data_IF_675656251200
#
_entry.id   IF_675656251200
#
_cell.length_a   1.000
_cell.length_b   1.000
_cell.length_c   1.000
_cell.angle_alpha   90.00
_cell.angle_beta   90.00
_cell.angle_gamma   90.00
#
_symmetry.space_group_name_H-M   'P 1'
#
loop_
_entity.id
_entity.type
_entity.pdbx_description
1 polymer ?
#
# COMPACT_ATOMS: atom_id res chain seq x y z
N UNK A 1 -10.74 29.67 -20.94
CA UNK A 1 -11.68 28.43 -20.98
C UNK A 1 -10.88 27.10 -19.97
N UNK A 2 -10.82 27.42 -18.84
CA UNK A 2 -11.58 26.96 -17.86
C UNK A 2 -11.44 25.56 -17.54
N UNK A 3 -10.63 25.19 -17.19
CA UNK A 3 -10.03 23.48 -16.57
C UNK A 3 -10.95 23.73 -15.41
N UNK A 4 -12.38 22.97 -15.58
CA UNK A 4 -13.16 22.30 -14.48
C UNK A 4 -13.01 21.66 -14.06
N UNK A 5 -12.13 21.92 -12.68
CA UNK A 5 -12.20 20.96 -11.59
C UNK A 5 -13.27 20.20 -11.25
N UNK A 6 -13.97 19.08 -11.84
CA UNK A 6 -14.87 18.36 -11.92
C UNK A 6 -14.79 16.90 -10.90
N UNK A 7 -14.56 17.11 -9.69
CA UNK A 7 -13.90 16.26 -8.99
C UNK A 7 -14.59 15.62 -7.44
N UNK A 8 -15.85 16.74 -7.53
CA UNK A 8 -16.58 17.34 -6.46
C UNK A 8 -17.04 15.90 -5.23
N UNK A 9 -16.77 14.50 -6.16
CA UNK A 9 -17.05 13.24 -5.39
C UNK A 9 -16.21 12.81 -4.26
N UNK A 10 -15.14 12.60 -5.41
CA UNK A 10 -14.31 12.14 -4.18
C UNK A 10 -13.04 13.17 -3.17
N UNK A 11 -13.27 14.93 -3.33
CA UNK A 11 -12.99 15.60 -2.32
C UNK A 11 -13.99 15.50 -1.20
N UNK A 12 -15.70 14.93 -1.28
CA UNK A 12 -16.48 15.29 -0.52
C UNK A 12 -16.19 14.07 0.48
N UNK A 13 -16.10 12.89 0.12
CA UNK A 13 -15.31 11.75 0.92
C UNK A 13 -14.09 12.45 1.94
N UNK A 14 -13.11 12.92 1.47
CA UNK A 14 -11.69 13.89 2.22
C UNK A 14 -11.93 14.18 2.78
N UNK A 15 -12.82 15.52 2.44
CA UNK A 15 -13.62 16.10 3.27
C UNK A 15 -14.44 16.02 4.89
N UNK A 16 -15.49 14.93 4.20
CA UNK A 16 -15.64 13.98 5.39
C UNK A 16 -14.68 13.63 6.81
N UNK A 17 -13.54 13.34 6.20
CA UNK A 17 -12.10 13.01 7.19
C UNK A 17 -11.89 13.82 7.81
N UNK A 18 -11.15 14.80 7.14
CA UNK A 18 -10.43 15.93 7.53
C UNK A 18 -11.40 16.95 8.13
N UNK A 19 -10.93 18.09 9.02
CA UNK A 19 -11.56 18.93 10.13
C UNK A 19 -11.87 20.09 9.13
N UNK A 20 -12.46 20.25 8.01
CA UNK A 20 -12.18 21.58 6.80
C UNK A 20 -13.65 22.55 6.96
N UNK A 21 -14.02 22.57 8.60
CA UNK A 21 -14.62 23.53 8.84
C UNK A 21 -13.77 24.40 9.59
N UNK A 22 -12.73 24.16 9.74
CA UNK A 22 -11.65 24.78 10.30
C UNK A 22 -10.56 25.58 9.40
N UNK A 23 -10.61 26.89 9.79
CA UNK A 23 -9.23 27.30 8.51
C UNK A 23 -7.76 27.10 8.44
N UNK A 24 -7.32 25.96 9.23
CA UNK A 24 -6.05 24.78 9.33
C UNK A 24 -6.47 23.95 8.09
N UNK A 25 -8.22 23.21 8.42
CA UNK A 25 -8.40 22.20 7.47
C UNK A 25 -8.14 22.18 6.25
N UNK A 26 -9.16 23.36 5.73
CA UNK A 26 -10.03 24.00 4.65
C UNK A 26 -8.35 24.37 3.94
N UNK A 27 -7.78 25.24 4.29
CA UNK A 27 -6.57 25.74 3.68
C UNK A 27 -5.35 24.91 3.64
N UNK A 28 -5.00 24.24 4.51
CA UNK A 28 -3.72 23.28 4.42
C UNK A 28 -3.68 22.21 4.02
N UNK A 29 -5.31 21.22 4.31
CA UNK A 29 -5.02 20.05 4.12
C UNK A 29 -5.99 20.32 2.20
N UNK A 30 -6.77 20.77 1.95
CA UNK A 30 -8.01 20.72 0.69
C UNK A 30 -7.04 21.67 -0.02
N UNK A 31 -6.15 22.87 -0.28
CA UNK A 31 -5.61 23.51 -1.04
C UNK A 31 -4.34 22.43 -1.53
N UNK A 32 -4.07 21.36 -0.84
CA UNK A 32 -2.39 20.60 -1.21
C UNK A 32 -3.39 19.19 -2.01
N UNK A 33 -4.59 19.43 -1.98
CA UNK A 33 -4.75 17.75 -2.59
C UNK A 33 -4.94 18.61 -3.97
N UNK A 34 -4.73 17.28 -4.62
CA UNK A 34 -5.21 17.55 -6.45
C UNK A 34 -5.57 15.73 -6.79
N UNK A 35 -7.15 16.31 -7.11
CA UNK A 35 -7.78 15.23 -7.53
C UNK A 35 -8.28 15.25 -9.02
N UNK A 36 -8.03 14.47 -9.73
CA UNK A 36 -8.25 14.73 -10.86
C UNK A 36 -9.19 12.87 -11.60
N UNK A 37 -10.01 12.99 -12.75
CA UNK A 37 -10.67 11.83 -13.34
C UNK A 37 -9.13 11.46 -13.90
N UNK A 38 -8.70 9.99 -14.04
CA UNK A 38 -8.28 9.24 -15.01
C UNK A 38 -6.79 9.84 -14.47
N UNK A 39 -5.93 9.85 -15.76
CA UNK A 39 -4.27 10.48 -15.56
C UNK A 39 -4.43 11.58 -16.30
N UNK A 40 -4.09 12.81 -15.40
CA UNK A 40 -4.38 14.15 -16.13
C UNK A 40 -2.65 14.26 -17.17
N UNK A 41 -2.84 14.48 -18.31
CA UNK A 41 -1.70 14.97 -19.31
C UNK A 41 -0.66 15.32 -18.02
N UNK A 42 0.48 15.45 -18.74
CA UNK A 42 2.46 15.28 -18.38
C UNK A 42 2.13 16.39 -17.71
N UNK A 43 2.32 16.88 -16.57
CA UNK A 43 3.99 15.57 -15.59
C UNK A 43 3.38 14.52 -15.24
N UNK A 44 1.96 14.06 -14.54
CA UNK A 44 1.65 13.03 -14.01
C UNK A 44 1.97 11.69 -14.31
N UNK A 45 1.44 11.49 -15.88
CA UNK A 45 1.39 10.23 -16.27
C UNK A 45 2.70 9.51 -16.75
N UNK A 46 3.96 10.20 -16.04
CA UNK A 46 5.40 9.77 -16.43
C UNK A 46 5.92 9.49 -14.75
N UNK A 47 5.21 10.21 -13.45
CA UNK A 47 5.62 9.95 -12.55
C UNK A 47 4.84 8.87 -11.94
N UNK A 48 5.88 7.64 -11.21
CA UNK A 48 5.40 6.10 -11.02
C UNK A 48 4.52 6.64 -9.80
N UNK A 49 3.51 6.21 -10.02
CA UNK A 49 1.85 6.06 -9.05
C UNK A 49 2.74 5.27 -7.98
N UNK A 50 2.25 5.59 -6.61
CA UNK A 50 2.77 5.17 -5.38
C UNK A 50 1.77 4.04 -5.07
N UNK A 51 1.82 2.82 -6.06
CA UNK A 51 1.08 1.62 -5.27
C UNK A 51 1.88 0.60 -4.07
N UNK A 52 1.17 1.48 -3.49
CA UNK A 52 1.61 0.82 -1.72
C UNK A 52 0.82 -0.79 -2.03
N UNK A 53 -0.15 -0.61 -2.65
CA UNK A 53 -0.90 -2.23 -3.33
C UNK A 53 0.50 -3.44 -3.52
N UNK A 54 1.06 -2.79 -4.67
CA UNK A 54 2.13 -3.60 -5.36
C UNK A 54 2.78 -3.79 -4.75
N UNK A 55 3.92 -2.84 -3.83
CA UNK A 55 4.91 -3.11 -2.99
C UNK A 55 4.15 -3.96 -1.95
N UNK A 56 2.85 -4.09 -1.64
CA UNK A 56 2.45 -5.15 -0.18
C UNK A 56 2.25 -6.72 -0.71
N UNK A 57 1.71 -6.64 -2.28
CA UNK A 57 1.62 -8.03 -2.91
C UNK A 57 3.37 -8.48 -2.65
N UNK A 58 4.12 -7.83 -3.61
CA UNK A 58 5.69 -8.56 -3.31
C UNK A 58 6.48 -8.57 -1.95
N UNK A 59 5.97 -7.72 -1.03
CA UNK A 59 6.44 -8.44 0.03
C UNK A 59 5.85 -9.67 0.83
N UNK A 60 4.21 -9.98 0.52
CA UNK A 60 4.09 -10.80 0.84
C UNK A 60 3.99 -12.11 -0.12
N UNK A 61 4.29 -12.01 -0.86
CA UNK A 61 4.98 -13.09 -2.06
C UNK A 61 6.55 -13.42 -1.92
N UNK A 62 7.29 -12.66 -1.38
CA UNK A 62 8.75 -12.96 -0.19
C UNK A 62 8.39 -13.90 0.91
N UNK A 63 7.59 -13.22 1.87
CA UNK A 63 7.09 -13.85 3.23
C UNK A 63 6.43 -15.57 2.77
N UNK A 64 5.65 -15.68 1.55
CA UNK A 64 5.15 -16.77 1.48
C UNK A 64 6.37 -17.61 0.67
N UNK A 65 6.99 -17.26 0.28
CA UNK A 65 8.03 -18.51 -0.55
C UNK A 65 9.26 -19.04 0.75
N UNK A 66 9.46 -17.65 1.28
CA UNK A 66 10.27 -18.15 2.69
C UNK A 66 9.67 -18.97 3.64
N UNK A 67 8.28 -18.82 4.15
CA UNK A 67 7.48 -20.13 4.85
C UNK A 67 7.25 -21.51 4.15
N UNK A 68 6.73 -21.58 2.69
CA UNK A 68 7.02 -22.43 1.95
C UNK A 68 8.34 -22.92 2.14
N UNK A 69 9.45 -22.30 1.83
CA UNK A 69 10.75 -23.31 2.27
C UNK A 69 11.09 -24.06 3.58
N UNK A 70 10.98 -23.19 5.03
CA UNK A 70 11.07 -23.24 5.89
C UNK A 70 10.27 -24.46 6.33
N UNK A 71 8.62 -24.68 6.02
CA UNK A 71 7.68 -26.06 5.98
C UNK A 71 8.38 -27.57 5.16
N UNK A 72 9.02 -26.91 4.48
CA UNK A 72 9.69 -28.22 3.76
C UNK A 72 10.94 -28.84 4.99
N UNK A 73 11.79 -28.10 5.10
CA UNK A 73 12.59 -28.31 5.80
C UNK A 73 12.12 -28.86 7.31
N UNK A 74 11.28 -28.45 7.67
CA UNK A 74 10.95 -28.60 9.01
C UNK A 74 10.01 -29.67 8.90
N UNK A 75 9.09 -30.46 8.34
CA UNK A 75 8.60 -31.45 7.35
C UNK A 75 10.04 -32.37 7.39
N UNK A 76 10.84 -32.41 6.91
CA UNK A 76 12.32 -33.35 7.01
C UNK A 76 13.16 -33.02 7.82
N UNK A 77 12.97 -32.24 8.75
CA UNK A 77 13.47 -32.78 10.53
C UNK A 77 12.45 -33.50 11.06
N UNK A 78 11.54 -33.54 10.95
CA UNK A 78 9.94 -34.03 11.90
C UNK A 78 9.92 -35.60 11.26
N UNK A 79 10.28 -35.58 10.54
CA UNK A 79 10.63 -37.21 9.61
C UNK A 79 11.64 -37.92 9.77
N UNK A 80 12.82 -36.72 9.99
CA UNK A 80 14.14 -37.00 10.49
C UNK A 80 14.36 -38.05 11.47
N UNK A 81 14.48 -39.45 12.25
CA UNK A 81 14.26 -39.45 13.63
C UNK A 81 15.53 -38.46 14.65
N UNK A 82 15.09 -37.96 15.74
CA UNK A 82 16.07 -36.99 16.38
C UNK A 82 16.50 -38.40 16.94
N UNK A 83 18.01 -38.74 16.07
CA UNK A 83 19.09 -39.53 17.00
C UNK A 83 19.73 -38.52 17.52
N UNK A 84 18.57 -37.83 18.68
CA UNK A 84 19.59 -37.51 20.01
C UNK A 84 20.44 -38.11 20.49
N UNK A 85 21.50 -38.94 20.81
CA UNK A 85 22.55 -38.95 21.16
C UNK A 85 22.81 -38.12 22.17
N UNK A 86 21.86 -37.88 22.90
CA UNK A 86 22.12 -37.31 24.71
C UNK A 86 23.72 -37.84 25.58
N UNK A 87 24.61 -37.77 24.79
CA UNK A 87 26.33 -38.22 25.54
C UNK A 87 26.19 -37.04 26.81
N UNK A 88 25.33 -38.12 27.77
CA UNK A 88 25.85 -38.25 29.03
C UNK A 88 26.29 -39.60 29.42
#
# INVERSE_FOLDING_TARGET
MGLQNDSSQDQAWVCRMIPHKTKHGFAAALARLKAYEGVPDAPYDKIKRMELENKRKERAQLAYERKKQLNKLRVKAEKKPRCICVNI
#
